data_IF_506454431465
#
_entry.id   IF_506454431465
#
_cell.length_a   1.000
_cell.length_b   1.000
_cell.length_c   1.000
_cell.angle_alpha   90.00
_cell.angle_beta   90.00
_cell.angle_gamma   90.00
#
_symmetry.space_group_name_H-M   'P 1'
#
loop_
_entity.id
_entity.type
_entity.pdbx_description
1 polymer ?
#
# COMPACT_ATOMS: atom_id res chain seq x y z
N UNK A 1 8.48 -6.25 15.49
CA UNK A 1 8.46 -7.16 14.84
C UNK A 1 7.55 -7.65 14.39
N UNK A 2 7.77 -7.90 12.86
CA UNK A 2 6.55 -9.11 12.00
C UNK A 2 6.38 -10.27 12.87
N UNK A 3 4.73 -10.59 12.61
CA UNK A 3 4.18 -11.85 13.23
C UNK A 3 4.33 -12.37 11.80
N UNK A 4 4.16 -13.92 12.25
CA UNK A 4 3.75 -15.18 10.78
C UNK A 4 2.58 -14.73 10.32
N UNK A 5 1.49 -14.37 10.71
CA UNK A 5 0.58 -13.69 10.07
C UNK A 5 0.55 -12.46 9.21
N UNK A 6 1.01 -11.54 9.60
CA UNK A 6 1.62 -10.52 8.74
C UNK A 6 2.48 -11.01 7.70
N UNK A 7 3.96 -11.25 8.32
CA UNK A 7 4.80 -12.01 6.58
C UNK A 7 3.79 -12.53 5.64
N UNK A 8 2.64 -13.44 6.19
CA UNK A 8 1.91 -14.44 5.53
C UNK A 8 1.12 -13.01 4.41
N UNK A 9 0.68 -12.62 5.17
CA UNK A 9 -0.08 -11.27 4.09
C UNK A 9 0.50 -10.32 3.25
N UNK A 10 2.07 -10.17 3.56
CA UNK A 10 2.80 -9.34 2.79
C UNK A 10 3.60 -10.15 1.34
N UNK A 11 3.25 -11.72 2.18
CA UNK A 11 3.73 -12.47 0.82
C UNK A 11 2.79 -12.70 -0.17
N UNK A 12 1.35 -13.03 -0.14
CA UNK A 12 0.36 -13.15 -0.80
C UNK A 12 -0.17 -11.57 -1.49
N UNK A 13 -0.02 -10.14 -0.61
CA UNK A 13 0.28 -8.90 -1.50
C UNK A 13 0.98 -8.84 -2.47
N UNK A 14 2.56 -9.31 -2.06
CA UNK A 14 3.17 -9.36 -2.85
C UNK A 14 2.87 -10.19 -4.56
N UNK A 15 2.56 -11.46 -4.10
CA UNK A 15 2.10 -12.34 -5.21
C UNK A 15 0.50 -11.57 -6.10
N UNK A 16 -0.10 -10.97 -5.46
CA UNK A 16 -1.14 -10.36 -5.98
C UNK A 16 -1.28 -9.22 -6.99
N UNK A 17 0.13 -8.34 -6.54
CA UNK A 17 0.27 -6.92 -6.68
C UNK A 17 1.41 -7.94 -8.54
N UNK A 18 2.08 -8.80 -8.03
CA UNK A 18 2.75 -9.61 -9.32
C UNK A 18 1.53 -9.83 -10.05
N UNK A 19 0.93 -10.73 -10.07
CA UNK A 19 -0.01 -11.14 -10.49
C UNK A 19 -1.03 -10.32 -11.36
N UNK A 20 -0.94 -8.86 -10.88
CA UNK A 20 -1.65 -8.28 -11.39
C UNK A 20 -0.80 -7.16 -12.53
N UNK A 21 0.19 -6.93 -12.47
CA UNK A 21 1.37 -6.42 -13.40
C UNK A 21 1.86 -7.24 -14.17
N UNK A 22 2.52 -8.51 -14.16
CA UNK A 22 2.64 -9.27 -15.10
C UNK A 22 1.59 -9.16 -16.76
N UNK A 23 0.34 -8.64 -16.56
CA UNK A 23 -0.34 -8.48 -17.46
C UNK A 23 -0.45 -6.92 -17.91
N UNK A 24 0.22 -6.11 -17.22
CA UNK A 24 0.24 -4.66 -17.27
C UNK A 24 1.99 -4.51 -18.93
N UNK A 25 1.57 -4.17 -19.89
CA UNK A 25 2.49 -4.32 -20.70
C UNK A 25 2.81 -2.43 -20.73
N UNK A 26 2.77 -1.33 -19.80
CA UNK A 26 2.61 -0.12 -19.43
C UNK A 26 3.80 0.28 -18.94
N UNK A 27 5.02 -0.33 -18.18
CA UNK A 27 6.41 -0.29 -17.95
C UNK A 27 6.64 0.02 -16.14
N UNK A 28 5.06 -0.22 -15.95
CA UNK A 28 4.95 -0.25 -14.34
C UNK A 28 5.72 -1.18 -13.71
N UNK A 29 7.08 -1.27 -14.60
CA UNK A 29 8.32 -2.65 -13.55
C UNK A 29 7.53 -3.36 -12.37
N UNK A 30 7.82 -4.37 -12.16
CA UNK A 30 7.47 -5.18 -10.39
C UNK A 30 8.90 -4.30 -10.13
N UNK A 31 10.04 -4.03 -10.45
CA UNK A 31 11.17 -3.34 -9.76
C UNK A 31 11.20 -2.00 -9.32
N UNK A 32 9.79 -0.94 -10.17
CA UNK A 32 9.34 0.47 -9.45
C UNK A 32 9.23 -0.16 -8.21
N UNK A 33 7.92 -0.76 -8.19
CA UNK A 33 7.32 -1.36 -6.46
C UNK A 33 8.18 -2.08 -5.76
N UNK A 34 9.31 -2.60 -5.88
CA UNK A 34 10.04 -3.20 -5.27
C UNK A 34 10.94 -2.59 -4.38
N UNK A 35 11.32 -1.32 -5.20
CA UNK A 35 11.76 0.35 -5.08
C UNK A 35 11.14 0.77 -3.76
N UNK A 36 10.32 1.25 -4.42
CA UNK A 36 9.29 2.22 -3.03
C UNK A 36 9.27 1.13 -2.40
N UNK A 37 8.78 -0.05 -2.22
CA UNK A 37 8.47 -0.76 -0.59
C UNK A 37 9.62 -1.07 -0.16
N UNK A 38 11.30 -1.02 -0.77
CA UNK A 38 12.49 -1.05 -0.14
C UNK A 38 12.58 0.71 0.40
N UNK A 39 12.72 1.52 0.02
CA UNK A 39 12.37 2.60 0.65
C UNK A 39 11.60 2.98 1.91
N UNK A 40 10.07 2.18 1.49
CA UNK A 40 9.67 2.75 2.28
C UNK A 40 9.66 1.51 4.05
N UNK A 41 10.31 0.70 3.50
CA UNK A 41 10.53 -0.02 4.69
C UNK A 41 11.83 0.48 5.51
N UNK A 42 12.71 0.84 4.70
CA UNK A 42 14.00 2.12 5.33
C UNK A 42 13.40 3.18 6.30
N UNK A 43 12.79 3.97 5.74
CA UNK A 43 12.20 4.77 6.27
C UNK A 43 11.29 4.57 7.64
N UNK A 44 10.50 3.46 7.72
CA UNK A 44 9.44 3.03 8.85
C UNK A 44 10.21 2.42 9.51
N UNK A 45 11.65 1.79 9.49
CA UNK A 45 12.56 1.78 10.42
C UNK A 45 13.17 2.64 11.10
N UNK A 46 14.09 3.83 10.20
CA UNK A 46 14.19 5.09 10.89
C UNK A 46 13.68 5.87 11.82
N UNK A 47 12.00 5.89 11.28
CA UNK A 47 11.43 6.72 11.85
C UNK A 47 10.32 5.90 12.96
N UNK A 48 11.18 4.66 13.55
CA UNK A 48 9.92 3.36 13.99
C UNK A 48 8.97 3.57 14.13
N UNK A 49 8.40 3.78 12.60
CA UNK A 49 6.72 3.38 12.31
C UNK A 49 6.58 2.19 11.91
N UNK A 50 5.17 1.69 11.97
CA UNK A 50 4.91 -0.19 11.79
C UNK A 50 5.57 -0.47 10.17
N UNK A 51 6.91 -1.64 10.54
CA UNK A 51 7.21 -1.53 9.18
C UNK A 51 6.05 -2.37 8.18
N UNK A 52 5.40 -3.26 8.89
CA UNK A 52 4.20 -3.55 8.26
C UNK A 52 3.11 -3.35 7.63
N UNK A 53 2.37 -2.36 8.45
CA UNK A 53 1.75 -1.29 7.68
C UNK A 53 2.51 -0.22 6.63
N UNK A 54 3.48 0.14 6.81
CA UNK A 54 4.52 0.73 5.44
C UNK A 54 4.55 -0.21 4.34
N UNK A 55 5.10 -1.02 4.62
CA UNK A 55 5.39 -2.11 3.42
C UNK A 55 3.74 -2.59 2.79
N UNK A 56 3.33 -3.09 2.99
CA UNK A 56 2.07 -3.33 2.88
C UNK A 56 0.93 -2.61 1.96
N UNK A 57 1.32 -0.80 2.79
CA UNK A 57 0.76 0.06 1.93
C UNK A 57 1.51 0.25 0.67
N UNK A 58 2.56 0.49 0.54
CA UNK A 58 3.72 0.56 -0.57
C UNK A 58 3.16 -0.21 -1.50
N UNK A 59 3.01 -1.68 -1.26
CA UNK A 59 2.66 -2.83 -2.29
C UNK A 59 1.35 -2.51 -2.74
N UNK A 60 0.22 -2.17 -2.37
CA UNK A 60 -1.16 -2.01 -2.48
C UNK A 60 -1.31 -0.71 -3.06
N UNK A 61 -0.66 0.33 -3.02
CA UNK A 61 -0.88 1.68 -2.92
C UNK A 61 -0.87 1.92 -4.57
N UNK A 62 0.02 0.97 -5.67
CA UNK A 62 -0.25 1.01 -7.24
C UNK A 62 -1.52 0.50 -7.36
N UNK A 63 -2.06 -0.85 -6.72
CA UNK A 63 -3.31 -1.37 -6.99
C UNK A 63 -4.41 -0.62 -7.02
N UNK A 64 -4.55 0.15 -6.03
CA UNK A 64 -5.52 1.11 -5.66
C UNK A 64 -5.16 2.75 -6.44
N UNK A 65 -4.31 2.56 -7.48
CA UNK A 65 -4.35 4.07 -8.08
C UNK A 65 -5.53 3.83 -9.25
N UNK A 66 -5.97 4.73 -9.65
CA UNK A 66 -7.33 4.82 -10.46
C UNK A 66 -6.77 4.31 -12.16
N UNK A 67 -5.90 4.54 -12.04
CA UNK A 67 -4.80 3.93 -13.68
C UNK A 67 -5.32 2.33 -13.84
N UNK A 68 -5.42 1.82 -12.45
CA UNK A 68 -5.73 0.12 -12.76
C UNK A 68 -7.13 0.16 -12.52
N UNK A 69 -8.14 0.83 -11.94
CA UNK A 69 -9.44 1.02 -11.68
C UNK A 69 -10.29 2.13 -12.27
N UNK A 70 -11.41 1.91 -12.50
CA UNK A 70 -12.06 3.05 -12.66
C UNK A 70 -12.01 4.46 -12.10
N UNK A 71 -11.73 4.23 -10.69
CA UNK A 71 -12.34 5.44 -10.00
C UNK A 71 -11.27 5.10 -8.75
N UNK A 72 -10.53 6.16 -8.28
CA UNK A 72 -9.34 5.60 -6.73
C UNK A 72 -10.42 5.43 -6.02
N UNK A 73 -11.88 5.73 -5.38
CA UNK A 73 -12.74 4.91 -4.52
C UNK A 73 -12.78 3.42 -4.43
N UNK A 74 -12.94 3.02 -6.27
CA UNK A 74 -13.51 1.64 -6.41
C UNK A 74 -11.71 1.23 -6.20
N UNK A 75 -10.53 1.38 -6.29
CA UNK A 75 -9.86 0.70 -6.06
C UNK A 75 -8.62 1.24 -4.31
N UNK A 76 -9.70 1.75 -3.88
CA UNK A 76 -9.81 1.92 -1.83
C UNK A 76 -10.39 0.63 -1.49
N UNK A 77 -11.66 0.39 -2.00
CA UNK A 77 -12.53 -0.14 -1.95
C UNK A 77 -12.30 -2.15 -2.38
N UNK A 78 -11.35 -1.90 -2.94
CA UNK A 78 -10.59 -3.22 -3.84
C UNK A 78 -9.82 -3.91 -2.83
N UNK A 79 -9.05 -2.70 -2.13
CA UNK A 79 -7.45 -3.28 -1.36
C UNK A 79 -8.29 -3.50 -0.19
N UNK A 80 -9.68 -2.56 0.57
CA UNK A 80 -10.18 -2.70 1.96
C UNK A 80 -10.92 -4.42 2.12
N UNK A 81 -11.41 -4.68 0.35
CA UNK A 81 -12.11 -6.14 0.57
C UNK A 81 -11.28 -7.08 0.39
N UNK A 82 -10.18 -6.81 -0.21
CA UNK A 82 -8.35 -7.47 0.02
C UNK A 82 -8.02 -7.89 1.14
N UNK A 83 -8.19 -7.15 2.09
CA UNK A 83 -7.24 -7.16 3.21
C UNK A 83 -8.33 -7.58 4.39
N UNK A 84 -9.62 -7.55 4.08
CA UNK A 84 -11.01 -8.31 4.85
C UNK A 84 -11.10 -9.60 4.52
N UNK A 85 -10.72 -9.75 3.24
CA UNK A 85 -10.45 -11.96 3.21
C UNK A 85 -9.26 -11.83 3.74
N UNK A 86 -8.07 -11.62 3.77
CA UNK A 86 -6.92 -11.81 4.60
C UNK A 86 -7.00 -12.07 6.12
N UNK A 87 -8.32 -11.38 6.37
CA UNK A 87 -8.64 -11.72 8.08
C UNK A 87 -7.52 -10.32 8.82
N UNK A 88 -7.48 -9.34 7.85
CA UNK A 88 -6.30 -8.12 8.87
C UNK A 88 -7.68 -7.36 9.68
N UNK A 89 -7.06 -6.78 10.44
CA UNK A 89 -7.73 -6.29 11.75
C UNK A 89 -8.57 -4.68 10.95
N UNK A 90 -9.57 -4.30 11.18
CA UNK A 90 -10.00 -3.39 11.21
C UNK A 90 -9.10 -2.35 11.16
N UNK A 91 -8.30 -1.91 12.44
CA UNK A 91 -7.14 -1.24 12.76
C UNK A 91 -5.98 -1.06 11.67
N UNK A 92 -5.80 -2.19 11.16
CA UNK A 92 -4.59 -2.21 10.03
C UNK A 92 -5.22 -1.87 8.93
N UNK A 93 -6.30 -2.34 8.49
CA UNK A 93 -6.92 -2.15 7.42
C UNK A 93 -7.37 -0.24 7.42
N UNK A 94 -7.62 0.09 8.60
CA UNK A 94 -8.18 1.79 8.33
C UNK A 94 -6.59 2.37 8.11
N UNK A 95 -5.72 1.68 9.15
CA UNK A 95 -4.48 2.72 8.96
C UNK A 95 -3.60 2.55 7.22
N UNK A 96 -4.06 1.44 6.50
CA UNK A 96 -2.89 1.07 5.20
C UNK A 96 -3.94 1.69 4.69
N UNK A 97 -5.40 1.98 4.55
CA UNK A 97 -6.36 2.62 3.47
C UNK A 97 -6.10 4.32 3.56
N UNK A 98 -5.70 5.01 4.97
CA UNK A 98 -5.22 6.19 5.85
C UNK A 98 -4.23 6.57 4.62
N UNK A 99 -2.59 5.54 4.76
CA UNK A 99 -1.61 6.04 4.21
C UNK A 99 -1.84 5.53 2.42
N UNK A 100 -2.66 4.82 1.93
CA UNK A 100 -2.61 4.83 0.70
C UNK A 100 -3.93 6.22 -0.19
N UNK A 101 -4.79 5.99 0.83
CA UNK A 101 -5.45 7.44 0.29
C UNK A 101 -4.59 8.96 0.51
N UNK A 102 -3.39 8.91 1.29
CA UNK A 102 -2.84 10.34 1.54
C UNK A 102 -1.59 10.17 0.10
N UNK A 103 -1.37 8.91 -0.65
CA UNK A 103 -0.46 8.47 -1.11
C UNK A 103 -0.86 9.05 -2.42
N UNK A 104 -2.36 8.48 -3.03
CA UNK A 104 -2.46 8.15 -4.11
C UNK A 104 -3.50 9.64 -4.90
N UNK A 105 -3.04 10.34 -4.06
CA UNK A 105 -3.59 12.26 -4.40
C UNK A 105 -2.37 12.28 -4.96
N UNK A 106 -2.19 11.95 -5.99
CA UNK A 106 -1.45 12.54 -7.71
C UNK A 106 -1.79 13.86 -7.46
N UNK A 107 -0.97 15.18 -7.14
CA UNK A 107 -0.57 16.79 -7.85
C UNK A 107 -2.07 17.49 -7.69
N UNK A 108 -2.08 18.00 -6.56
CA UNK A 108 -3.01 19.35 -7.01
C UNK A 108 -3.31 19.77 -5.27
N UNK A 109 -2.42 20.57 -4.46
CA UNK A 109 -2.38 21.74 -4.04
C UNK A 109 -3.78 21.72 -2.87
N UNK A 110 -3.45 20.71 -1.62
CA UNK A 110 -4.01 21.34 0.03
C UNK A 110 -2.91 20.41 0.61
N UNK A 111 -2.60 21.43 1.61
CA UNK A 111 -1.95 21.54 2.69
C UNK A 111 -3.07 20.87 3.71
N UNK A 112 -2.97 19.30 3.48
CA UNK A 112 -3.60 18.69 4.56
C UNK A 112 -2.44 18.34 5.36
N UNK A 113 -2.56 18.79 7.18
CA UNK A 113 -1.19 18.75 7.88
C UNK A 113 -1.45 17.50 7.83
N UNK A 114 -0.83 16.19 7.65
CA UNK A 114 -0.40 14.97 8.02
C UNK A 114 0.50 15.06 9.50
N UNK A 115 -0.49 14.34 10.23
CA UNK A 115 -0.45 14.63 12.10
C UNK A 115 0.30 13.18 12.78
N UNK A 116 0.74 12.53 11.51
CA UNK A 116 1.10 10.88 11.97
C UNK A 116 2.69 10.81 11.32
N UNK A 117 3.54 10.18 11.78
CA UNK A 117 4.70 10.22 11.56
C UNK A 117 5.17 9.31 9.87
N UNK A 118 4.07 8.79 10.48
CA UNK A 118 3.53 7.67 9.29
C UNK A 118 3.52 7.84 7.80
N UNK A 119 2.80 9.13 7.69
CA UNK A 119 2.31 9.55 6.13
C UNK A 119 2.77 10.55 5.81
N UNK A 120 4.14 11.32 6.65
CA UNK A 120 5.07 12.44 6.31
C UNK A 120 5.95 11.76 5.16
#
# INVERSE_FOLDING_TARGET
>A
MITDRQAKILQEARDFVYAELKDEMSGHDWWHIVRVTNNAVEIATQEQADVFICELAALLHDIADGKLNENEEVGLQKVEQWLQNHQASDAEIAHVLDIISTMSFKGGHQQKNVSTLEGQ
#
